data_IF_769953026252
#
_entry.id   IF_769953026252
#
_cell.length_a   1.000
_cell.length_b   1.000
_cell.length_c   1.000
_cell.angle_alpha   90.00
_cell.angle_beta   90.00
_cell.angle_gamma   90.00
#
_symmetry.space_group_name_H-M   'P 1'
#
loop_
_entity.id
_entity.type
_entity.pdbx_description
1 polymer ?
#
# COMPACT_ATOMS: atom_id res chain seq x y z
N UNK A 1 44.74 11.91 17.93
CA UNK A 1 44.80 11.51 16.37
C UNK A 1 44.10 10.43 16.98
N UNK A 2 43.05 10.72 17.15
CA UNK A 2 41.29 9.69 16.78
C UNK A 2 40.01 10.01 16.41
N UNK A 3 39.97 11.16 16.18
CA UNK A 3 38.26 11.70 15.30
C UNK A 3 37.90 11.26 14.22
N UNK A 4 39.05 10.77 13.08
CA UNK A 4 39.03 10.62 11.98
C UNK A 4 38.46 9.20 11.61
N UNK A 5 38.87 8.49 11.96
CA UNK A 5 38.45 7.13 12.46
C UNK A 5 36.89 6.71 13.14
N UNK A 6 36.39 7.27 13.50
CA UNK A 6 34.54 7.27 14.30
C UNK A 6 33.84 8.25 12.69
N UNK A 7 34.28 8.94 12.18
CA UNK A 7 34.09 9.64 10.66
C UNK A 7 33.91 8.49 9.49
N UNK A 8 34.66 8.03 9.35
CA UNK A 8 34.76 6.99 8.60
C UNK A 8 33.65 5.52 8.81
N UNK A 9 33.91 5.05 9.81
CA UNK A 9 33.14 3.91 10.61
C UNK A 9 31.65 4.77 10.41
N UNK A 10 30.78 5.75 10.57
CA UNK A 10 29.60 6.61 10.81
C UNK A 10 29.11 6.55 9.02
N UNK A 11 30.53 7.04 8.44
CA UNK A 11 29.78 7.31 7.04
C UNK A 11 29.95 5.35 6.32
N UNK A 12 30.48 5.00 6.47
CA UNK A 12 30.35 3.44 6.14
C UNK A 12 29.11 3.02 6.82
N UNK A 13 28.67 2.78 8.15
CA UNK A 13 27.47 2.50 8.60
C UNK A 13 25.92 3.17 7.73
N UNK A 14 26.30 4.65 7.62
CA UNK A 14 25.38 5.40 6.54
C UNK A 14 25.29 4.80 5.30
N UNK A 15 26.42 4.68 4.62
CA UNK A 15 26.21 3.63 3.38
C UNK A 15 26.31 2.43 3.20
N UNK A 16 26.16 1.52 4.16
CA UNK A 16 25.74 0.42 4.68
C UNK A 16 24.31 -0.06 4.95
N UNK A 17 23.12 0.90 5.15
CA UNK A 17 21.76 1.20 4.55
C UNK A 17 21.64 0.66 3.65
N UNK A 18 20.99 -0.84 3.41
CA UNK A 18 20.67 -1.05 1.96
C UNK A 18 19.77 -0.04 1.71
N UNK A 19 20.00 0.70 0.47
CA UNK A 19 18.68 1.52 -0.45
C UNK A 19 17.39 0.14 -0.41
N UNK A 20 16.83 -0.13 0.42
CA UNK A 20 15.92 -1.30 0.80
C UNK A 20 15.13 -0.57 0.06
N UNK A 21 15.14 -0.87 -2.02
CA UNK A 21 14.36 -1.13 -2.81
C UNK A 21 13.13 -0.01 -2.53
N UNK A 22 12.68 1.14 -2.70
CA UNK A 22 11.50 1.39 -2.59
C UNK A 22 10.27 1.21 -3.44
N UNK A 23 10.73 -0.02 -4.02
CA UNK A 23 9.49 -0.82 -4.73
C UNK A 23 8.50 -1.10 -4.23
N UNK A 24 7.74 -1.33 -2.95
CA UNK A 24 6.58 -0.94 -2.46
C UNK A 24 5.56 -0.42 -2.31
N UNK A 25 5.68 0.99 -2.59
CA UNK A 25 5.22 2.30 -2.07
C UNK A 25 4.16 2.68 -3.32
N UNK A 26 4.80 2.69 -4.34
CA UNK A 26 3.59 2.76 -5.56
C UNK A 26 2.77 1.39 -5.64
N UNK A 27 3.28 0.15 -5.47
CA UNK A 27 2.34 -0.77 -5.90
C UNK A 27 1.07 -1.33 -4.70
N UNK A 28 1.44 -0.55 -3.74
CA UNK A 28 0.48 -0.63 -2.66
C UNK A 28 -0.71 0.95 -2.77
N UNK A 29 -0.26 1.93 -3.60
CA UNK A 29 -0.98 2.94 -3.69
C UNK A 29 -2.17 3.09 -4.97
N UNK A 30 -1.55 2.03 -5.71
CA UNK A 30 -2.09 1.30 -7.06
C UNK A 30 -3.43 0.72 -6.13
N UNK A 31 -3.25 -0.25 -5.63
CA UNK A 31 -4.13 -1.28 -4.56
C UNK A 31 -5.00 -0.49 -3.83
N UNK A 32 -4.45 1.00 -3.13
CA UNK A 32 -5.71 1.67 -2.62
C UNK A 32 -6.48 2.44 -3.06
N UNK A 33 -5.97 3.07 -4.14
CA UNK A 33 -6.68 3.49 -5.61
C UNK A 33 -7.85 2.55 -6.17
N UNK A 34 -7.43 1.51 -6.62
CA UNK A 34 -8.36 0.69 -6.93
C UNK A 34 -9.57 0.02 -5.66
N UNK A 35 -9.34 -0.03 -4.40
CA UNK A 35 -10.09 -0.58 -3.42
C UNK A 35 -11.21 0.68 -3.69
N UNK A 36 -10.74 2.33 -3.71
CA UNK A 36 -11.88 3.02 -3.66
C UNK A 36 -12.43 3.46 -4.61
N UNK A 37 -12.42 2.77 -5.75
CA UNK A 37 -12.83 3.26 -7.47
C UNK A 37 -13.95 1.89 -7.11
N UNK A 38 -13.60 0.63 -6.20
CA UNK A 38 -14.46 -0.43 -6.19
C UNK A 38 -15.41 -0.33 -5.58
N UNK A 39 -15.40 0.44 -4.18
CA UNK A 39 -16.34 1.15 -3.26
C UNK A 39 -17.02 2.17 -4.25
N UNK A 40 -16.99 3.10 -4.93
CA UNK A 40 -17.65 4.44 -5.57
C UNK A 40 -18.56 3.51 -6.53
N UNK A 41 -17.90 2.62 -7.30
CA UNK A 41 -19.00 1.91 -8.14
C UNK A 41 -20.04 0.94 -7.55
N UNK A 42 -19.62 0.59 -6.46
CA UNK A 42 -20.74 -0.74 -5.60
C UNK A 42 -22.20 0.24 -5.10
N UNK A 43 -21.57 1.74 -4.56
CA UNK A 43 -22.60 2.98 -4.16
C UNK A 43 -23.40 3.14 -5.04
N UNK A 44 -22.62 3.13 -6.44
CA UNK A 44 -23.49 3.88 -7.54
C UNK A 44 -24.57 2.53 -8.57
N UNK A 45 -24.51 1.45 -8.38
CA UNK A 45 -25.27 0.46 -8.90
C UNK A 45 -26.76 0.32 -8.33
N UNK A 46 -27.51 0.34 -8.71
CA UNK A 46 -29.34 0.03 -8.31
C UNK A 46 -29.37 -1.53 -7.58
N UNK A 47 -28.09 -1.67 -6.95
CA UNK A 47 -28.62 -3.45 -6.28
C UNK A 47 -28.66 -3.36 -5.07
N UNK A 48 -29.42 -4.36 -4.53
CA UNK A 48 -30.20 -3.94 -3.14
C UNK A 48 -28.57 -3.39 -1.98
N UNK A 49 -29.41 -2.89 -0.97
CA UNK A 49 -28.82 -1.82 0.03
C UNK A 49 -27.63 -2.98 0.94
N UNK A 50 -28.46 -3.86 1.25
CA UNK A 50 -27.33 -4.73 2.03
C UNK A 50 -26.58 -5.74 1.25
N UNK A 51 -26.81 -5.90 0.12
CA UNK A 51 -25.59 -6.42 -0.78
C UNK A 51 -24.24 -5.36 -0.98
N UNK A 52 -24.96 -4.55 -1.08
CA UNK A 52 -23.75 -3.39 -1.57
C UNK A 52 -23.31 -3.18 -0.10
N UNK A 53 -23.61 -3.60 0.80
CA UNK A 53 -22.99 -3.31 2.80
C UNK A 53 -21.98 -4.70 2.67
N UNK A 54 -22.56 -6.12 2.29
CA UNK A 54 -21.70 -7.29 2.61
C UNK A 54 -20.15 -6.68 1.52
N UNK A 55 -20.76 -6.20 0.43
CA UNK A 55 -19.50 -6.11 -0.97
C UNK A 55 -18.50 -5.34 -0.51
N UNK A 56 -19.27 -3.68 0.17
CA UNK A 56 -18.19 -3.03 0.57
C UNK A 56 -17.29 -3.33 2.16
N UNK A 57 -17.96 -4.34 2.65
CA UNK A 57 -17.09 -5.20 3.60
C UNK A 57 -15.86 -5.70 3.97
N UNK A 58 -16.13 -6.56 2.58
CA UNK A 58 -15.44 -8.03 2.09
C UNK A 58 -13.97 -6.75 0.96
N UNK A 59 -14.96 -5.59 -0.03
CA UNK A 59 -13.71 -5.19 -0.39
C UNK A 59 -12.65 -4.56 0.73
N UNK A 60 -12.89 -3.87 1.72
CA UNK A 60 -12.20 -2.89 2.75
C UNK A 60 -11.39 -3.96 3.42
N UNK A 61 -11.52 -5.41 4.08
CA UNK A 61 -11.13 -6.31 4.55
C UNK A 61 -9.78 -6.47 3.62
N UNK A 62 -9.82 -6.89 2.15
CA UNK A 62 -8.93 -7.00 1.57
C UNK A 62 -9.53 -6.42 0.22
N UNK A 63 -8.08 -5.49 -0.10
CA UNK A 63 -8.25 -4.62 -1.36
C UNK A 63 -8.35 -5.38 -2.69
N UNK A 64 -7.25 -6.51 -2.21
CA UNK A 64 -7.05 -7.78 -4.00
C UNK A 64 -8.58 -8.21 -4.23
N UNK A 65 -9.40 -8.82 -3.71
CA UNK A 65 -10.16 -9.73 -3.58
C UNK A 65 -11.51 -8.54 -4.02
N UNK A 66 -11.46 -7.46 -4.27
CA UNK A 66 -12.40 -6.59 -3.88
C UNK A 66 -12.13 -5.77 -6.14
N UNK A 67 -10.98 -6.26 -6.40
CA UNK A 67 -10.54 -6.02 -7.99
C UNK A 67 -11.02 -6.89 -8.84
N UNK A 68 -10.80 -8.59 -8.15
CA UNK A 68 -10.89 -9.55 -8.71
C UNK A 68 -12.76 -9.97 -9.28
N UNK A 69 -13.12 -9.81 -8.16
CA UNK A 69 -14.60 -9.83 -8.20
C UNK A 69 -15.10 -9.06 -9.21
N UNK A 70 -15.18 -7.70 -9.39
CA UNK A 70 -15.83 -6.82 -10.08
C UNK A 70 -15.79 -6.93 -11.70
#
# INVERSE_FOLDING_TARGET
>A
MAPTAILSTAAAVAASHPNALYSGSLLSLIILILDLIAIVQLLNSDRSVINKLLWCLLIFLCPIVGVVLY
#
